data_IF_452187040449
#
_entry.id   IF_452187040449
#
_cell.length_a   1.000
_cell.length_b   1.000
_cell.length_c   1.000
_cell.angle_alpha   90.00
_cell.angle_beta   90.00
_cell.angle_gamma   90.00
#
_symmetry.space_group_name_H-M   'P 1'
#
loop_
_entity.id
_entity.type
_entity.pdbx_description
1 polymer ?
#
# COMPACT_ATOMS: atom_id res chain seq x y z
N UNK A 1 -21.66 4.85 6.17
CA UNK A 1 -20.36 4.29 5.39
C UNK A 1 -19.66 4.61 6.68
N UNK A 2 -18.54 4.17 7.83
CA UNK A 2 -17.65 4.09 8.24
C UNK A 2 -15.85 4.17 7.21
N UNK A 3 -15.22 4.53 7.77
CA UNK A 3 -14.17 4.82 6.55
C UNK A 3 -12.94 5.05 7.76
N UNK A 4 -11.81 4.10 7.18
CA UNK A 4 -9.98 4.54 8.09
C UNK A 4 -9.40 5.38 6.57
N UNK A 5 -8.45 6.07 7.68
CA UNK A 5 -7.44 6.97 6.33
C UNK A 5 -5.84 5.97 6.75
N UNK A 6 -5.19 5.69 5.72
CA UNK A 6 -4.01 5.17 5.87
C UNK A 6 -3.32 5.77 5.07
N UNK A 7 -1.84 5.98 5.62
CA UNK A 7 -0.95 6.53 5.10
C UNK A 7 -0.18 6.56 3.81
N UNK A 8 -0.80 5.19 2.83
CA UNK A 8 -0.11 5.19 1.93
C UNK A 8 -1.26 5.59 1.18
N UNK A 9 -0.91 6.87 0.06
CA UNK A 9 -0.91 7.31 -0.74
C UNK A 9 -0.67 6.94 -2.06
N UNK A 10 -1.11 7.98 -3.33
CA UNK A 10 -0.26 7.87 -4.56
C UNK A 10 0.77 7.85 -4.76
N UNK A 11 1.85 8.55 -3.64
CA UNK A 11 3.57 8.28 -3.91
C UNK A 11 3.94 7.25 -2.85
N UNK A 12 3.15 6.09 -2.46
CA UNK A 12 2.98 5.14 -1.77
C UNK A 12 2.84 4.19 -3.16
N UNK A 13 1.73 4.48 -4.05
CA UNK A 13 1.31 3.50 -5.10
C UNK A 13 0.66 3.86 -6.10
N UNK A 14 1.23 3.66 -7.43
CA UNK A 14 0.81 3.81 -8.80
C UNK A 14 -0.49 3.51 -9.03
N UNK A 15 -1.36 4.14 -9.27
CA UNK A 15 -3.31 4.17 -10.01
C UNK A 15 -3.20 4.06 -11.32
N UNK A 16 -2.16 4.12 -11.67
CA UNK A 16 -2.34 3.49 -13.47
C UNK A 16 -3.03 2.79 -14.00
N UNK A 17 -3.05 1.41 -13.52
CA UNK A 17 -3.67 0.13 -13.48
C UNK A 17 -4.58 -0.18 -12.53
N UNK A 18 -5.65 0.72 -11.61
CA UNK A 18 -6.52 0.87 -10.66
C UNK A 18 -5.81 1.09 -9.32
N UNK A 19 -6.67 1.35 -8.13
CA UNK A 19 -6.90 1.19 -7.12
C UNK A 19 -6.06 -0.37 -6.50
N UNK A 20 -5.10 0.27 -5.29
CA UNK A 20 -4.49 -0.83 -4.49
C UNK A 20 -5.38 -1.70 -3.78
N UNK A 21 -5.01 -3.06 -3.48
CA UNK A 21 -6.21 -3.66 -2.62
C UNK A 21 -5.89 -4.24 -1.62
N UNK A 22 -6.69 -4.54 -0.70
CA UNK A 22 -6.19 -4.92 0.79
C UNK A 22 -5.93 -6.51 0.87
N UNK A 23 -5.21 -6.97 1.25
CA UNK A 23 -4.62 -8.11 1.41
C UNK A 23 -4.77 -9.15 2.38
N UNK A 24 -6.02 -9.88 2.21
CA UNK A 24 -6.52 -10.69 3.09
C UNK A 24 -7.41 -10.31 4.48
N UNK A 25 -8.08 -8.70 3.72
CA UNK A 25 -9.00 -8.03 4.71
C UNK A 25 -10.57 -7.85 3.53
N UNK A 26 -11.06 -8.91 3.12
CA UNK A 26 -12.16 -8.66 2.05
C UNK A 26 -13.22 -8.07 2.27
N UNK A 27 -13.19 -7.90 4.05
CA UNK A 27 -14.01 -6.81 4.61
C UNK A 27 -13.77 -5.23 4.31
N UNK A 28 -12.19 -4.67 3.75
CA UNK A 28 -12.40 -3.53 4.04
C UNK A 28 -12.01 -3.06 1.65
N UNK A 29 -12.17 -2.10 1.69
CA UNK A 29 -12.48 -1.96 0.38
C UNK A 29 -11.77 -0.55 -0.03
N UNK A 30 -10.20 -0.03 -0.43
CA UNK A 30 -9.57 0.94 -0.87
C UNK A 30 -10.12 1.69 -1.96
N UNK A 31 -10.84 2.65 -1.41
CA UNK A 31 -11.90 3.26 -2.74
C UNK A 31 -11.67 4.83 -3.06
N UNK A 32 -10.36 5.33 -2.30
CA UNK A 32 -9.85 6.61 -2.66
C UNK A 32 -8.51 7.20 -1.98
N UNK A 33 -7.39 7.56 -3.19
CA UNK A 33 -6.35 8.25 -2.62
C UNK A 33 -5.85 9.34 -2.98
N UNK A 34 -5.37 10.47 -2.41
CA UNK A 34 -4.57 11.59 -2.77
C UNK A 34 -2.81 11.48 -2.30
N UNK A 35 -2.39 12.12 -2.46
CA UNK A 35 -0.81 12.22 -2.50
C UNK A 35 -0.33 11.21 -1.24
N UNK A 36 -0.69 11.32 -0.07
CA UNK A 36 0.04 10.93 1.26
C UNK A 36 -0.97 10.19 1.66
N UNK A 37 -2.67 10.00 1.46
CA UNK A 37 -3.59 9.57 2.23
C UNK A 37 -4.56 8.26 1.36
N UNK A 38 -4.78 7.20 1.53
CA UNK A 38 -5.76 6.57 1.09
C UNK A 38 -7.00 6.31 1.94
N UNK A 39 -7.74 6.35 1.42
CA UNK A 39 -9.37 5.88 2.37
C UNK A 39 -9.84 4.56 2.12
N UNK A 40 -9.49 3.70 3.38
CA UNK A 40 -10.23 2.55 3.05
C UNK A 40 -12.33 2.48 3.93
N UNK A 41 -13.16 2.12 3.03
CA UNK A 41 -14.60 1.35 3.68
C UNK A 41 -14.87 0.93 4.30
N UNK A 42 -15.36 0.43 5.35
CA UNK A 42 -15.92 -0.75 6.15
C UNK A 42 -16.52 -0.60 7.22
N UNK A 43 -17.42 -1.65 7.37
CA UNK A 43 -17.92 -1.90 7.94
C UNK A 43 -17.73 -1.34 9.70
N UNK A 44 -18.48 -1.04 10.55
CA UNK A 44 -18.34 -0.44 12.12
C UNK A 44 -17.78 -1.20 12.34
N UNK A 45 -17.86 -2.41 12.88
CA UNK A 45 -17.24 -3.58 13.16
C UNK A 45 -15.80 -3.77 12.63
N UNK A 46 -15.68 -3.40 11.75
CA UNK A 46 -14.18 -4.31 11.04
C UNK A 46 -13.44 -2.93 10.65
N UNK A 47 -13.67 -1.78 11.43
CA UNK A 47 -12.94 -0.58 11.17
C UNK A 47 -11.84 -0.63 11.73
N UNK A 48 -10.30 -0.91 11.13
CA UNK A 48 -8.96 -1.05 11.75
C UNK A 48 -8.75 0.23 13.03
N UNK A 49 -8.09 -0.46 14.09
CA UNK A 49 -7.48 0.90 14.84
C UNK A 49 -6.98 2.01 14.65
N UNK A 50 -6.60 3.29 15.44
CA UNK A 50 -5.69 3.73 14.91
C UNK A 50 -4.12 3.06 15.55
N UNK A 51 -3.37 2.68 14.84
CA UNK A 51 -2.29 2.69 14.34
C UNK A 51 -1.62 0.95 13.70
N UNK A 52 -3.08 0.03 13.89
CA UNK A 52 -3.25 -0.49 13.12
C UNK A 52 -2.52 -1.24 11.58
N UNK A 53 -1.84 -2.03 11.39
CA UNK A 53 -1.34 -1.63 9.85
C UNK A 53 -1.85 -2.81 8.80
N UNK A 54 -1.79 -2.24 7.44
CA UNK A 54 -2.83 -3.38 6.70
C UNK A 54 -2.03 -3.17 5.51
N UNK A 55 -1.63 -4.31 5.02
CA UNK A 55 -1.05 -4.93 3.26
C UNK A 55 -2.05 -4.54 2.19
N UNK A 56 -1.29 -3.69 1.13
CA UNK A 56 -2.08 -3.19 0.18
C UNK A 56 -0.95 -4.13 -0.99
N UNK A 57 -2.00 -4.76 -1.67
CA UNK A 57 -1.31 -5.02 -3.11
C UNK A 57 -1.75 -3.96 -3.75
N UNK A 58 -0.72 -3.36 -4.81
CA UNK A 58 -0.52 -2.32 -5.93
C UNK A 58 -1.25 -2.85 -7.11
N UNK A 59 -2.14 -1.56 -7.51
CA UNK A 59 -2.28 -2.05 -9.16
C UNK A 59 -1.96 -2.54 -9.97
N UNK A 60 -0.73 -1.77 -9.90
CA UNK A 60 0.54 -1.90 -10.58
C UNK A 60 2.09 -1.89 -10.42
N UNK A 61 2.88 -2.92 -10.01
CA UNK A 61 3.91 -3.38 -9.67
C UNK A 61 5.34 -2.25 -10.00
N UNK A 62 5.08 -2.32 -11.38
CA UNK A 62 6.58 -1.73 -12.23
C UNK A 62 6.75 -0.50 -11.51
N UNK A 63 5.73 0.36 -11.64
CA UNK A 63 5.50 1.95 -11.34
C UNK A 63 5.96 2.31 -10.05
N UNK A 64 5.20 1.17 -9.15
CA UNK A 64 5.13 1.41 -7.67
C UNK A 64 6.68 1.34 -6.97
N UNK A 65 6.83 0.06 -7.98
CA UNK A 65 8.61 -0.62 -6.93
C UNK A 65 9.66 0.93 -7.36
N UNK A 66 8.97 1.53 -8.34
CA UNK A 66 10.16 2.76 -8.67
C UNK A 66 9.70 3.96 -7.63
N UNK A 67 8.80 4.18 -7.35
CA UNK A 67 8.83 5.31 -6.09
C UNK A 67 9.90 4.79 -4.71
N UNK A 68 10.38 3.49 -4.68
CA UNK A 68 10.76 3.55 -3.65
C UNK A 68 12.42 3.39 -3.67
N UNK A 69 13.43 3.77 -2.74
CA UNK A 69 14.50 2.84 -2.78
C UNK A 69 15.06 1.66 -2.62
N UNK A 70 14.29 1.04 -1.48
CA UNK A 70 14.53 -0.07 -1.40
C UNK A 70 13.22 -0.77 -0.79
N UNK A 71 13.66 -2.37 -1.07
CA UNK A 71 12.33 -3.83 -0.86
C UNK A 71 12.76 -3.95 0.63
N UNK A 72 12.27 -4.16 1.47
CA UNK A 72 11.98 -4.63 2.41
C UNK A 72 11.74 -6.30 2.50
N UNK A 73 12.56 -7.11 2.76
CA UNK A 73 12.16 -8.88 2.17
C UNK A 73 11.85 -9.14 3.75
N UNK A 74 10.86 -10.13 3.84
CA UNK A 74 10.51 -10.28 5.03
C UNK A 74 10.11 -12.08 4.62
N UNK A 75 10.62 -12.49 6.37
CA UNK A 75 10.22 -14.39 5.95
C UNK A 75 9.99 -14.68 7.51
N UNK A 76 9.10 -15.44 7.83
CA UNK A 76 8.47 -15.81 9.31
C UNK A 76 8.01 -14.86 9.73
N UNK A 77 7.78 -13.51 9.15
CA UNK A 77 7.17 -12.20 10.00
C UNK A 77 8.30 -11.07 10.71
N UNK A 78 9.76 -11.68 10.16
CA UNK A 78 10.70 -11.01 10.84
C UNK A 78 11.27 -10.29 9.41
N UNK A 79 11.78 -9.18 9.56
CA UNK A 79 12.79 -8.90 8.30
C UNK A 79 13.94 -9.67 8.04
N UNK A 80 14.46 -10.09 7.39
CA UNK A 80 15.46 -10.73 6.35
C UNK A 80 16.59 -9.74 6.19
N UNK A 81 16.07 -8.84 5.39
CA UNK A 81 17.16 -8.20 4.02
C UNK A 81 16.55 -6.67 4.02
N UNK A 82 17.16 -6.04 2.84
CA UNK A 82 16.57 -4.65 2.59
C UNK A 82 17.44 -4.88 1.51
N UNK A 83 17.10 -4.74 0.38
CA UNK A 83 17.57 -4.68 -1.02
C UNK A 83 16.81 -2.88 -1.68
N UNK A 84 18.30 -2.65 -1.96
CA UNK A 84 18.09 -1.67 -2.79
C UNK A 84 17.80 -2.43 -4.17
N UNK A 85 16.89 -1.04 -4.42
CA UNK A 85 16.03 -0.85 -6.04
C UNK A 85 17.33 0.01 -6.71
N UNK A 86 18.62 -0.26 -7.13
CA UNK A 86 19.46 0.18 -7.78
C UNK A 86 19.22 1.01 -8.54
N UNK A 87 18.15 0.44 -9.76
CA UNK A 87 17.75 1.09 -11.08
C UNK A 87 16.37 2.22 -11.08
N UNK A 88 16.36 2.66 -9.99
CA UNK A 88 15.49 3.50 -9.15
C UNK A 88 15.51 4.97 -10.21
N UNK A 89 14.55 5.28 -11.11
CA UNK A 89 14.27 6.33 -11.87
C UNK A 89 15.53 6.39 -12.90
N UNK A 90 15.76 4.66 -13.42
CA UNK A 90 16.66 5.31 -14.61
C UNK A 90 15.94 4.88 -15.66
N UNK A 91 15.02 5.71 -16.23
CA UNK A 91 14.54 5.85 -17.06
C UNK A 91 15.08 6.42 -18.66
N UNK A 92 14.88 6.00 -19.81
CA UNK A 92 15.49 6.09 -21.22
C UNK A 92 15.08 7.62 -21.60
#
# INVERSE_FOLDING_TARGET
EERAVVDAGLKASSVDSGLPTVWQRPDLIYQKISDEHGVLATAHADTPKLGEQVWLVPGHCDPTVNLYDQLVCVRDGKVEALWPIAARGAVL
#
